data_IF_971153074285
#
_entry.id   IF_971153074285
#
_cell.length_a   1.000
_cell.length_b   1.000
_cell.length_c   1.000
_cell.angle_alpha   90.00
_cell.angle_beta   90.00
_cell.angle_gamma   90.00
#
_symmetry.space_group_name_H-M   'P 1'
#
loop_
_entity.id
_entity.type
_entity.pdbx_description
1 polymer ?
#
# COMPACT_ATOMS: atom_id res chain seq x y z
N UNK A 1 26.10 10.50 -12.11
CA UNK A 1 25.76 8.95 -11.61
C UNK A 1 24.98 7.97 -12.82
N UNK A 2 25.68 6.59 -12.52
CA UNK A 2 25.17 5.72 -13.84
C UNK A 2 23.81 6.22 -14.23
N UNK A 3 23.68 6.26 -15.93
CA UNK A 3 22.24 6.16 -16.40
C UNK A 3 21.72 4.63 -15.93
N UNK A 4 21.18 4.16 -14.74
CA UNK A 4 20.69 2.80 -14.83
C UNK A 4 18.91 3.02 -15.20
N UNK A 5 18.45 1.89 -15.70
CA UNK A 5 16.69 2.02 -16.06
C UNK A 5 15.79 2.76 -15.27
N UNK A 6 16.27 2.92 -14.10
CA UNK A 6 15.01 3.76 -13.01
C UNK A 6 15.58 5.28 -12.92
N UNK A 7 16.66 5.71 -12.68
CA UNK A 7 16.95 7.07 -12.59
C UNK A 7 16.38 7.68 -14.30
N UNK A 8 16.90 6.98 -15.59
CA UNK A 8 16.82 7.19 -16.79
C UNK A 8 14.92 7.13 -17.03
N UNK A 9 13.99 6.30 -16.53
CA UNK A 9 12.77 6.70 -16.41
C UNK A 9 12.16 7.57 -15.64
N UNK A 10 12.63 8.35 -14.72
CA UNK A 10 12.33 9.32 -13.44
C UNK A 10 12.61 10.28 -14.07
N UNK A 11 13.64 10.63 -14.85
CA UNK A 11 14.46 11.70 -15.40
C UNK A 11 13.41 12.19 -17.02
N UNK A 12 13.26 10.84 -18.00
CA UNK A 12 12.17 11.14 -18.86
C UNK A 12 10.61 11.39 -18.42
N UNK A 13 9.91 11.04 -17.47
CA UNK A 13 8.49 10.74 -17.63
C UNK A 13 8.29 11.57 -16.29
N UNK A 14 7.34 11.98 -15.75
CA UNK A 14 6.85 12.56 -14.15
C UNK A 14 6.29 11.21 -13.59
N UNK A 15 6.68 9.84 -14.05
CA UNK A 15 6.30 8.80 -13.19
C UNK A 15 7.55 8.67 -12.11
N UNK A 16 6.86 8.08 -10.92
CA UNK A 16 8.03 8.27 -9.79
C UNK A 16 7.47 6.73 -9.58
N UNK A 17 8.86 5.85 -9.17
CA UNK A 17 8.79 4.73 -9.16
C UNK A 17 8.16 4.01 -7.22
N UNK A 18 7.74 3.16 -7.06
CA UNK A 18 7.47 2.20 -6.06
C UNK A 18 7.68 1.37 -6.20
N UNK A 19 8.05 1.00 -4.92
CA UNK A 19 8.32 -0.47 -4.18
C UNK A 19 7.75 -1.27 -3.55
N UNK A 20 7.69 -2.57 -3.83
CA UNK A 20 6.55 -3.63 -3.29
C UNK A 20 6.77 -4.57 -2.09
N UNK A 21 6.51 -4.90 -1.06
CA UNK A 21 6.62 -6.19 -0.15
C UNK A 21 8.22 -6.30 0.25
N UNK A 22 8.74 -5.02 0.66
CA UNK A 22 10.59 -5.20 0.14
C UNK A 22 10.91 -5.77 1.77
N UNK A 23 12.22 -6.20 2.02
CA UNK A 23 13.09 -6.20 3.11
C UNK A 23 14.01 -5.05 3.18
N UNK A 24 14.21 -4.43 4.52
CA UNK A 24 15.45 -3.58 4.51
C UNK A 24 16.42 -3.19 3.68
N UNK A 25 17.20 -3.87 3.24
CA UNK A 25 18.29 -4.06 2.61
C UNK A 25 17.78 -3.57 0.83
N UNK A 26 16.16 -4.87 0.68
CA UNK A 26 15.77 -3.80 -0.84
C UNK A 26 15.29 -2.56 -0.61
N UNK A 27 14.79 -2.12 0.45
CA UNK A 27 14.18 -1.23 0.37
C UNK A 27 15.89 -0.11 0.14
N UNK A 28 16.49 -0.15 0.49
CA UNK A 28 17.89 0.98 0.55
C UNK A 28 18.36 0.90 -1.04
N UNK A 29 18.25 -0.36 -1.54
CA UNK A 29 18.50 -0.55 -2.92
C UNK A 29 17.73 -0.08 -3.87
N UNK A 30 16.30 0.15 -3.49
CA UNK A 30 15.41 0.74 -4.51
C UNK A 30 15.38 2.51 -4.21
N UNK A 31 15.71 2.97 -2.71
CA UNK A 31 15.86 4.42 -2.67
C UNK A 31 17.13 4.74 -3.13
N UNK A 32 18.61 3.96 -3.64
CA UNK A 32 19.39 4.23 -4.10
C UNK A 32 19.13 4.41 -5.36
N UNK A 33 18.24 4.01 -5.85
CA UNK A 33 17.87 3.60 -7.33
C UNK A 33 16.94 4.30 -7.97
N UNK A 34 16.34 5.47 -7.17
CA UNK A 34 15.27 6.34 -7.31
C UNK A 34 14.28 6.03 -6.75
N UNK A 35 13.49 5.27 -5.90
CA UNK A 35 12.15 4.91 -5.91
C UNK A 35 11.40 5.84 -4.43
N UNK A 36 10.51 6.46 -4.70
CA UNK A 36 10.03 7.31 -4.00
C UNK A 36 8.96 7.12 -2.95
N UNK A 37 8.68 5.70 -3.34
CA UNK A 37 7.91 5.03 -1.87
C UNK A 37 7.84 3.88 -1.66
N UNK A 38 7.41 3.11 -1.18
CA UNK A 38 6.86 1.87 -0.98
C UNK A 38 5.33 1.44 -0.73
N UNK A 39 4.80 0.32 -1.17
CA UNK A 39 3.98 -0.24 -0.97
C UNK A 39 3.65 -1.76 -0.55
N UNK A 40 3.04 -2.10 0.60
CA UNK A 40 2.97 -3.25 1.36
C UNK A 40 1.72 -3.78 1.63
N UNK A 41 1.25 -5.09 1.53
CA UNK A 41 0.16 -5.77 1.22
C UNK A 41 0.08 -6.47 2.50
N UNK A 42 -1.14 -7.01 3.25
CA UNK A 42 -0.88 -8.57 4.30
C UNK A 42 -0.61 -9.30 4.16
N UNK A 43 0.05 -10.05 2.84
CA UNK A 43 0.99 -10.87 2.20
C UNK A 43 2.50 -10.99 3.02
N UNK A 44 2.60 -9.16 3.36
CA UNK A 44 4.10 -8.86 3.65
C UNK A 44 4.44 -9.97 4.67
N UNK A 45 3.68 -9.73 6.05
CA UNK A 45 3.96 -10.51 6.89
C UNK A 45 4.54 -12.44 6.75
N UNK A 46 3.44 -12.84 6.02
CA UNK A 46 4.09 -14.14 5.28
C UNK A 46 5.61 -14.10 4.61
N UNK A 47 5.37 -13.41 3.36
CA UNK A 47 6.56 -13.49 2.66
C UNK A 47 8.26 -13.00 3.85
N UNK A 48 8.06 -12.45 5.08
CA UNK A 48 9.18 -11.97 5.90
C UNK A 48 9.54 -12.86 6.74
N UNK A 49 8.42 -13.96 7.17
CA UNK A 49 8.47 -15.24 8.16
C UNK A 49 8.85 -16.64 7.20
N UNK A 50 9.20 -16.27 5.29
CA UNK A 50 9.57 -17.34 4.93
C UNK A 50 11.23 -16.49 4.36
N UNK A 51 11.07 -15.38 4.00
CA UNK A 51 12.48 -14.73 3.91
C UNK A 51 13.97 -15.28 4.46
N UNK A 52 14.81 -15.86 3.78
CA UNK A 52 16.01 -16.32 4.12
C UNK A 52 16.92 -15.52 4.84
N UNK A 53 17.05 -14.26 4.92
CA UNK A 53 17.86 -12.82 5.99
C UNK A 53 16.41 -12.45 6.17
N UNK A 54 15.38 -12.48 6.46
CA UNK A 54 14.50 -11.42 6.99
C UNK A 54 13.66 -12.62 8.23
N UNK A 55 13.75 -13.57 8.10
CA UNK A 55 12.86 -14.48 8.62
C UNK A 55 13.39 -14.44 10.62
N UNK A 56 15.01 -14.45 11.15
CA UNK A 56 15.12 -14.59 12.21
C UNK A 56 14.43 -13.05 12.98
N UNK A 57 14.24 -11.84 11.72
CA UNK A 57 14.13 -10.81 12.70
C UNK A 57 12.32 -11.07 13.00
N UNK A 58 12.32 -11.54 11.68
CA UNK A 58 10.20 -11.14 11.80
C UNK A 58 9.73 -12.15 12.54
N UNK A 59 10.82 -13.22 13.23
CA UNK A 59 10.36 -14.60 14.34
C UNK A 59 10.50 -13.74 15.49
N UNK A 60 11.14 -12.96 16.06
CA UNK A 60 12.12 -12.00 16.99
C UNK A 60 11.12 -10.92 17.46
N UNK A 61 10.02 -10.19 16.34
CA UNK A 61 9.33 -9.40 16.47
C UNK A 61 7.89 -10.66 16.72
N UNK A 62 7.34 -11.29 16.37
CA UNK A 62 6.56 -12.37 16.30
C UNK A 62 6.35 -12.96 17.72
N UNK A 63 7.38 -13.20 18.55
CA UNK A 63 7.73 -13.63 20.08
C UNK A 63 7.50 -12.61 20.79
N UNK A 64 7.67 -11.45 20.77
CA UNK A 64 7.25 -10.40 21.21
C UNK A 64 5.45 -9.72 21.45
N UNK A 65 5.29 -10.11 20.10
CA UNK A 65 3.55 -9.43 19.59
C UNK A 65 2.78 -10.92 20.27
N UNK A 66 3.38 -12.11 20.13
CA UNK A 66 2.47 -12.93 21.39
C UNK A 66 1.98 -12.97 22.27
N UNK A 67 2.67 -11.67 22.98
CA UNK A 67 2.71 -11.44 24.68
C UNK A 67 1.79 -10.45 24.98
N UNK A 68 1.60 -9.63 23.91
CA UNK A 68 0.38 -8.42 23.43
C UNK A 68 -1.08 -8.75 23.04
N UNK A 69 -0.97 -10.16 22.50
CA UNK A 69 -2.79 -10.42 22.01
C UNK A 69 -2.64 -12.22 21.69
N UNK A 70 -3.63 -12.58 22.54
CA UNK A 70 -3.75 -14.09 21.82
C UNK A 70 -5.06 -14.43 20.79
N UNK A 71 -5.22 -13.07 20.33
CA UNK A 71 -6.23 -13.43 18.79
C UNK A 71 -4.86 -13.24 17.63
N UNK A 72 -5.26 -14.02 17.00
CA UNK A 72 -4.19 -14.70 15.74
C UNK A 72 -4.66 -13.19 14.73
N UNK A 73 -5.54 -12.77 14.50
CA UNK A 73 -5.81 -11.52 13.20
C UNK A 73 -5.09 -10.09 14.04
N UNK A 74 -5.21 -9.97 15.03
CA UNK A 74 -4.55 -9.13 15.93
C UNK A 74 -3.19 -9.07 15.89
N UNK A 75 -2.79 -10.56 16.57
CA UNK A 75 -1.35 -10.83 16.36
C UNK A 75 -0.85 -10.10 14.78
N UNK A 76 -1.23 -10.68 13.66
CA UNK A 76 -0.80 -10.49 12.43
C UNK A 76 -0.98 -9.10 12.30
N UNK A 77 -2.28 -8.39 12.78
CA UNK A 77 -1.79 -6.72 12.57
C UNK A 77 -0.47 -6.11 13.43
N UNK A 78 -0.78 -6.51 14.59
CA UNK A 78 0.49 -5.78 15.49
C UNK A 78 1.97 -6.27 14.23
N UNK A 79 2.36 -7.22 13.84
CA UNK A 79 3.38 -7.95 13.95
C UNK A 79 3.76 -6.88 12.30
N UNK A 80 2.54 -6.86 11.35
CA UNK A 80 2.83 -6.23 10.03
C UNK A 80 3.11 -5.01 10.17
N UNK A 81 2.59 -3.97 11.50
CA UNK A 81 3.11 -2.79 11.82
C UNK A 81 4.17 -3.04 12.22
N UNK A 82 4.85 -3.42 13.11
CA UNK A 82 6.25 -4.01 13.81
C UNK A 82 7.13 -3.84 12.31
N UNK A 83 7.05 -4.75 11.34
CA UNK A 83 7.75 -4.98 10.38
C UNK A 83 7.41 -3.75 9.64
N UNK A 84 6.71 -3.29 9.02
CA UNK A 84 6.57 -1.95 8.23
C UNK A 84 6.77 -1.14 8.60
N UNK A 85 6.96 -0.61 9.91
CA UNK A 85 8.07 0.65 10.87
C UNK A 85 9.39 0.33 10.19
N UNK A 86 9.71 -0.90 10.02
CA UNK A 86 11.70 -0.91 10.17
C UNK A 86 11.61 -0.28 8.35
N UNK A 87 10.83 -0.66 7.59
CA UNK A 87 10.55 -0.17 6.41
C UNK A 87 10.24 1.26 6.18
N UNK A 88 9.69 2.06 6.78
CA UNK A 88 9.06 3.31 6.72
C UNK A 88 10.26 4.22 7.43
N UNK A 89 10.97 3.26 8.09
CA UNK A 89 11.81 4.21 8.82
C UNK A 89 12.88 4.44 7.67
N UNK A 90 13.59 3.43 7.05
CA UNK A 90 13.98 3.63 5.49
C UNK A 90 13.90 4.55 5.13
N UNK A 91 12.49 4.50 4.85
CA UNK A 91 11.46 5.60 3.59
C UNK A 91 11.45 7.13 4.25
N UNK A 92 12.08 7.35 5.43
CA UNK A 92 11.64 8.57 5.81
C UNK A 92 13.10 9.83 5.23
N UNK A 93 14.33 9.13 4.90
CA UNK A 93 15.13 9.78 4.42
C UNK A 93 14.66 10.26 2.92
N UNK A 94 13.59 9.68 2.41
CA UNK A 94 12.85 10.28 1.42
C UNK A 94 11.72 11.53 1.55
N UNK A 95 11.05 10.88 2.47
CA UNK A 95 10.10 11.98 3.28
C UNK A 95 10.65 13.28 4.11
N UNK A 96 11.73 13.38 4.47
CA UNK A 96 12.33 14.34 4.67
C UNK A 96 12.99 15.07 3.72
N UNK A 97 13.99 14.64 2.99
CA UNK A 97 14.71 15.52 1.53
C UNK A 97 13.27 15.84 0.48
N UNK A 98 12.48 15.86 0.74
CA UNK A 98 11.43 15.52 -0.17
C UNK A 98 9.95 16.75 0.27
N UNK A 99 10.06 16.92 1.83
CA UNK A 99 9.06 17.83 2.23
C UNK A 99 8.36 17.31 2.55
N UNK A 100 7.84 15.68 2.60
CA UNK A 100 6.63 15.34 2.71
C UNK A 100 5.58 15.15 1.26
N UNK A 101 6.43 14.94 0.47
CA UNK A 101 5.98 14.69 -0.85
C UNK A 101 5.95 13.17 -1.48
N UNK A 102 6.85 12.82 -0.73
CA UNK A 102 7.00 11.35 -1.50
C UNK A 102 7.93 10.66 0.05
N UNK A 103 8.12 9.44 -0.18
CA UNK A 103 8.69 8.91 0.97
C UNK A 103 7.90 7.95 1.85
N UNK A 104 6.34 7.99 1.49
CA UNK A 104 5.22 7.36 2.15
C UNK A 104 5.24 5.84 1.92
N UNK A 105 4.83 4.90 2.92
CA UNK A 105 5.16 3.71 3.53
C UNK A 105 3.62 2.80 3.51
N UNK A 106 2.74 2.59 2.32
CA UNK A 106 1.83 2.07 2.61
C UNK A 106 1.17 0.97 3.24
N UNK A 107 -0.09 0.86 4.30
CA UNK A 107 0.06 -0.43 4.65
C UNK A 107 -1.35 -1.12 4.77
N UNK A 108 -2.12 -1.90 4.34
CA UNK A 108 -3.46 -2.37 4.83
C UNK A 108 -3.43 -2.94 5.73
N UNK A 109 -4.67 -2.32 6.63
CA UNK A 109 -5.26 -3.19 8.07
C UNK A 109 -6.24 -4.71 7.35
N UNK A 110 -6.83 -5.10 8.56
CA UNK A 110 -7.87 -6.24 8.81
C UNK A 110 -7.76 -6.84 7.67
N UNK A 111 -7.39 -7.68 6.99
CA UNK A 111 -8.36 -7.81 5.19
C UNK A 111 -9.16 -9.15 5.29
N UNK A 112 -9.54 -9.75 6.90
CA UNK A 112 -10.43 -10.57 6.95
C UNK A 112 -11.79 -9.81 7.88
N UNK A 113 -11.43 -9.07 8.45
CA UNK A 113 -13.12 -7.93 8.59
C UNK A 113 -13.15 -6.79 7.80
N UNK A 114 -12.41 -6.79 6.73
CA UNK A 114 -12.25 -5.11 6.08
C UNK A 114 -14.03 -4.91 5.55
N UNK A 115 -14.86 -5.85 5.74
CA UNK A 115 -16.42 -5.79 5.49
C UNK A 115 -17.02 -4.47 6.07
N UNK A 116 -15.78 -4.42 7.77
CA UNK A 116 -16.81 -3.54 8.51
C UNK A 116 -16.24 -2.24 8.68
N UNK A 117 -16.88 -1.15 8.19
CA UNK A 117 -15.72 0.59 8.29
C UNK A 117 -15.61 0.57 8.97
N UNK A 118 -15.74 0.37 10.40
CA UNK A 118 -15.19 0.66 11.87
C UNK A 118 -13.91 -0.04 12.10
N UNK A 119 -14.12 -1.29 11.74
CA UNK A 119 -12.53 -1.62 11.67
C UNK A 119 -11.69 -1.53 10.89
N UNK A 120 -12.12 -0.70 9.54
CA UNK A 120 -10.80 -0.39 8.66
C UNK A 120 -10.44 0.84 9.01
N UNK A 121 -11.52 1.86 9.47
CA UNK A 121 -10.82 3.00 10.73
C UNK A 121 -10.14 2.68 11.71
N UNK A 122 -10.55 2.55 12.53
CA UNK A 122 -9.41 1.79 13.42
C UNK A 122 -8.22 1.20 13.68
N UNK A 123 -8.05 0.43 12.77
CA UNK A 123 -6.29 -0.08 11.69
C UNK A 123 -6.05 1.08 11.69
N UNK A 124 -6.68 1.77 10.22
CA UNK A 124 -6.07 2.79 10.02
C UNK A 124 -5.21 3.77 10.72
N UNK A 125 -6.13 3.88 11.53
CA UNK A 125 -5.67 5.18 12.97
C UNK A 125 -4.08 4.32 13.78
N UNK A 126 -4.10 3.38 13.96
CA UNK A 126 -3.44 2.51 14.51
C UNK A 126 -1.99 2.29 13.44
N UNK A 127 -2.29 1.81 12.64
CA UNK A 127 -1.00 2.16 11.44
C UNK A 127 -0.52 3.73 11.71
N UNK A 128 -1.54 4.55 10.77
CA UNK A 128 -1.26 5.85 10.81
C UNK A 128 -0.07 6.47 12.13
N UNK A 129 -0.35 5.80 13.40
CA UNK A 129 0.34 6.40 14.43
C UNK A 129 1.88 5.74 14.15
N UNK A 130 2.12 4.49 13.51
CA UNK A 130 3.49 4.11 13.60
C UNK A 130 4.68 5.28 13.04
N UNK A 131 4.19 5.88 12.37
CA UNK A 131 5.58 6.68 11.52
C UNK A 131 5.10 7.87 10.52
N UNK A 132 5.09 9.04 10.71
CA UNK A 132 5.09 10.63 9.65
C UNK A 132 4.84 10.08 8.61
N UNK A 133 5.63 9.32 7.91
CA UNK A 133 5.25 8.72 6.21
C UNK A 133 4.37 7.11 6.08
N UNK A 134 3.69 6.73 7.30
CA UNK A 134 3.15 6.06 6.72
C UNK A 134 1.79 6.53 5.96
N UNK A 135 0.93 5.91 5.07
CA UNK A 135 -0.02 5.99 4.44
C UNK A 135 -0.88 5.02 4.52
N UNK A 136 -1.95 4.78 4.94
CA UNK A 136 -2.83 3.80 4.81
C UNK A 136 -3.76 3.23 3.68
N UNK A 137 -3.85 1.75 3.36
CA UNK A 137 -3.97 0.91 2.01
C UNK A 137 -5.53 0.72 2.49
N UNK A 138 -6.55 1.29 1.74
CA UNK A 138 -7.35 0.46 2.06
C UNK A 138 -8.03 -0.07 0.35
N UNK A 139 -8.67 -1.02 0.66
CA UNK A 139 -9.77 -1.49 -0.75
C UNK A 139 -10.86 -0.93 -0.97
N UNK A 140 -11.06 -0.31 -2.33
CA UNK A 140 -11.89 0.42 -3.00
C UNK A 140 -13.55 -0.57 -3.02
N UNK A 141 -13.57 -0.49 -2.18
CA UNK A 141 -14.85 -1.19 -1.95
C UNK A 141 -16.40 -0.07 -0.83
N UNK A 142 -17.27 -0.49 -0.69
CA UNK A 142 -18.13 0.24 -0.19
C UNK A 142 -18.22 0.72 1.16
N UNK A 143 -17.13 -0.69 2.08
CA UNK A 143 -17.27 -0.82 3.45
C UNK A 143 -15.75 0.62 3.34
N UNK A 144 -14.77 0.77 2.43
CA UNK A 144 -13.76 0.51 2.27
C UNK A 144 -14.03 2.26 1.91
N UNK A 145 -15.03 2.60 0.90
CA UNK A 145 -15.12 4.31 0.80
C UNK A 145 -15.56 4.98 2.32
N UNK A 146 -16.50 4.19 2.88
CA UNK A 146 -17.28 4.88 4.10
C UNK A 146 -15.95 5.25 5.06
N UNK A 147 -14.84 4.00 5.75
CA UNK A 147 -14.12 4.37 5.98
C UNK A 147 -12.65 5.21 5.40
N UNK A 148 -12.18 5.37 4.26
CA UNK A 148 -11.84 6.55 3.76
C UNK A 148 -12.14 7.77 4.02
N UNK A 149 -13.62 8.22 4.01
CA UNK A 149 -13.99 9.18 4.15
C UNK A 149 -13.82 10.00 5.66
N UNK A 150 -13.90 9.04 6.41
CA UNK A 150 -13.67 9.63 7.66
C UNK A 150 -11.90 9.56 8.25
N UNK A 151 -10.84 8.65 7.61
CA UNK A 151 -9.61 8.81 7.62
C UNK A 151 -9.00 10.34 7.01
N UNK A 152 -9.71 10.62 5.22
CA UNK A 152 -9.27 11.42 4.95
C UNK A 152 -9.92 12.88 5.59
N UNK A 153 -11.40 13.20 6.44
CA UNK A 153 -11.36 14.28 7.30
C UNK A 153 -10.14 14.52 8.18
N UNK A 154 -10.01 13.26 8.74
CA UNK A 154 -8.51 13.21 9.72
C UNK A 154 -7.12 13.69 9.09
N UNK A 155 -7.58 14.27 7.74
CA UNK A 155 -6.12 14.55 7.32
C UNK A 155 -5.34 13.06 7.03
N UNK A 156 -5.64 12.42 6.79
CA UNK A 156 -4.91 10.96 6.85
C UNK A 156 -4.29 10.54 5.84
N UNK A 157 -3.20 10.58 4.90
CA UNK A 157 -2.78 10.17 3.43
C UNK A 157 -3.19 8.51 3.31
N UNK A 158 -3.31 8.51 1.73
CA UNK A 158 -4.32 7.53 1.36
C UNK A 158 -3.73 6.42 0.31
N UNK A 159 -4.08 5.32 -0.15
CA UNK A 159 -3.64 4.21 -1.18
C UNK A 159 -4.57 3.79 -0.95
N UNK A 160 -5.98 4.68 -2.27
CA UNK A 160 -7.18 3.10 -2.44
C UNK A 160 -6.62 1.70 -3.44
N UNK A 161 -6.97 0.80 -3.03
CA UNK A 161 -6.10 -0.41 -3.70
C UNK A 161 -7.35 -1.37 -4.09
N UNK A 162 -7.05 -2.46 -5.04
CA UNK A 162 -8.21 -3.24 -5.70
C UNK A 162 -8.91 -2.97 -6.52
N UNK A 163 -8.65 -1.74 -7.40
CA UNK A 163 -9.63 -1.04 -8.07
C UNK A 163 -8.84 -2.01 -9.58
N UNK A 164 -10.20 -2.50 -10.19
CA UNK A 164 -9.75 -2.74 -11.04
C UNK A 164 -10.97 -2.19 -11.93
N UNK A 165 -12.14 -1.48 -12.08
CA UNK A 165 -12.97 -0.56 -12.78
C UNK A 165 -13.00 0.38 -12.99
N UNK A 166 -12.98 1.49 -13.84
CA UNK A 166 -12.95 2.90 -14.07
C UNK A 166 -14.00 3.46 -13.03
N UNK A 167 -14.95 2.40 -12.67
CA UNK A 167 -16.36 3.30 -11.80
C UNK A 167 -15.54 3.04 -10.17
N UNK A 168 -14.61 2.49 -9.78
CA UNK A 168 -13.90 2.15 -8.71
C UNK A 168 -13.24 3.86 -8.55
N UNK A 169 -12.84 3.72 -9.75
CA UNK A 169 -11.59 4.96 -9.52
C UNK A 169 -12.46 6.27 -9.10
N UNK A 170 -13.96 6.54 -10.10
CA UNK A 170 -14.49 7.73 -10.08
C UNK A 170 -15.18 7.93 -8.79
N UNK A 171 -15.70 6.70 -8.00
CA UNK A 171 -16.23 6.67 -6.44
C UNK A 171 -15.33 7.27 -5.74
N UNK A 172 -13.83 6.68 -5.55
CA UNK A 172 -12.91 7.09 -4.93
C UNK A 172 -12.48 9.09 -5.26
N UNK A 173 -12.70 9.45 -6.40
CA UNK A 173 -12.71 10.94 -6.73
C UNK A 173 -13.70 11.46 -6.08
N UNK A 174 -15.01 11.28 -6.37
CA UNK A 174 -16.16 12.05 -5.85
C UNK A 174 -16.25 12.03 -4.46
N UNK A 175 -15.80 10.84 -3.92
CA UNK A 175 -15.38 10.60 -2.14
C UNK A 175 -14.33 11.74 -2.11
N UNK A 176 -13.58 11.51 -2.43
CA UNK A 176 -12.19 12.32 -2.20
C UNK A 176 -12.46 13.79 -2.34
N UNK A 177 -13.43 14.43 -3.58
CA UNK A 177 -13.73 15.46 -4.14
C UNK A 177 -14.62 16.38 -2.62
N UNK A 178 -15.66 15.41 -2.73
CA UNK A 178 -16.93 15.82 -1.53
C UNK A 178 -16.45 15.67 -0.30
N UNK A 179 -15.52 14.93 0.79
CA UNK A 179 -14.98 15.67 1.64
C UNK A 179 -13.64 16.33 1.68
N UNK A 180 -12.75 16.30 0.70
CA UNK A 180 -11.74 17.73 0.81
C UNK A 180 -12.70 19.03 0.21
N UNK A 181 -13.92 19.04 -0.27
CA UNK A 181 -14.50 20.87 -0.10
C UNK A 181 -15.20 20.91 1.34
N UNK A 182 -14.83 20.13 2.19
CA UNK A 182 -15.43 21.04 3.60
C UNK A 182 -14.70 20.62 4.45
N UNK A 183 -13.14 20.22 3.90
CA UNK A 183 -11.86 20.22 5.00
C UNK A 183 -11.08 21.29 5.04
N UNK A 184 -10.23 21.77 6.01
CA UNK A 184 -9.01 22.82 5.45
C UNK A 184 -7.76 22.38 4.71
N UNK A 185 -7.60 21.03 5.10
CA UNK A 185 -6.63 20.48 4.91
C UNK A 185 -6.91 19.34 3.44
N UNK A 186 -6.09 18.77 2.45
CA UNK A 186 -6.59 17.92 1.68
C UNK A 186 -5.17 16.65 1.36
N UNK A 187 -5.26 15.43 2.33
CA UNK A 187 -4.27 14.57 2.38
C UNK A 187 -3.79 14.00 1.02
N UNK A 188 -2.58 13.55 0.82
CA UNK A 188 -2.40 13.08 -0.24
C UNK A 188 -3.05 11.62 -0.66
N UNK A 189 -3.49 11.19 -1.48
CA UNK A 189 -4.46 10.22 -2.30
C UNK A 189 -3.74 9.89 -3.54
N UNK A 190 -3.58 8.34 -3.39
CA UNK A 190 -3.34 7.62 -4.57
C UNK A 190 -4.40 6.85 -5.17
N UNK A 191 -4.24 6.78 -5.90
CA UNK A 191 -5.26 5.12 -6.54
C UNK A 191 -4.26 3.95 -7.03
N UNK A 192 -4.35 2.62 -6.61
CA UNK A 192 -3.58 1.97 -6.73
C UNK A 192 -4.21 0.82 -8.06
N UNK A 193 -4.94 1.12 -9.33
CA UNK A 193 -5.13 0.05 -10.34
C UNK A 193 -4.58 -0.90 -9.96
N UNK A 194 -5.13 -2.39 -10.47
CA UNK A 194 -4.34 -3.80 -10.50
C UNK A 194 -4.83 -3.93 -11.49
N UNK A 195 -4.15 -4.02 -13.11
CA UNK A 195 -4.53 -4.44 -14.44
C UNK A 195 -4.52 -5.61 -14.42
N UNK A 196 -2.63 -6.56 -13.81
CA UNK A 196 -2.56 -7.43 -14.40
C UNK A 196 -3.52 -9.24 -13.63
N UNK A 197 -4.19 -8.22 -12.92
CA UNK A 197 -5.13 -9.27 -12.25
C UNK A 197 -6.30 -9.97 -13.43
N UNK A 198 -6.65 -8.27 -13.65
CA UNK A 198 -7.80 -8.49 -14.60
C UNK A 198 -7.65 -9.18 -15.95
N UNK A 199 -6.00 -8.50 -16.63
CA UNK A 199 -5.49 -8.72 -17.77
C UNK A 199 -5.60 -10.68 -17.62
N UNK A 200 -5.05 -11.21 -16.37
CA UNK A 200 -4.92 -12.87 -16.52
C UNK A 200 -6.35 -13.71 -16.50
N UNK A 201 -7.36 -12.09 -15.72
CA UNK A 201 -8.62 -12.97 -16.09
C UNK A 201 -9.36 -13.29 -17.22
N UNK A 202 -9.04 -12.31 -18.18
CA UNK A 202 -9.47 -12.19 -19.55
C UNK A 202 -9.02 -12.95 -20.26
N UNK A 203 -7.66 -13.37 -20.11
CA UNK A 203 -7.25 -13.92 -20.98
C UNK A 203 -7.96 -15.04 -20.77
N UNK A 204 -8.12 -15.92 -19.51
CA UNK A 204 -9.01 -17.08 -19.26
C UNK A 204 -10.04 -17.26 -19.83
N UNK A 205 -10.60 -16.13 -19.43
CA UNK A 205 -12.02 -15.88 -20.54
C UNK A 205 -12.43 -16.18 -22.11
N UNK A 206 -11.41 -15.30 -22.98
CA UNK A 206 -10.73 -16.17 -24.02
C UNK A 206 -10.39 -17.25 -24.58
N UNK A 207 -9.62 -17.66 -23.70
CA UNK A 207 -9.43 -19.49 -23.70
C UNK A 207 -10.69 -20.16 -23.74
N UNK A 208 -11.39 -19.87 -22.67
CA UNK A 208 -13.04 -20.70 -22.31
C UNK A 208 -14.05 -20.18 -23.28
N UNK A 209 -13.84 -19.62 -23.93
CA UNK A 209 -15.01 -18.89 -24.72
C UNK A 209 -14.17 -18.70 -26.27
N UNK A 210 -13.01 -19.71 -26.62
CA UNK A 210 -12.35 -19.90 -27.75
C UNK A 210 -12.42 -18.96 -29.02
N UNK A 211 -12.66 -17.04 -28.05
CA UNK A 211 -12.39 -15.96 -28.98
C UNK A 211 -10.94 -15.97 -29.49
N UNK A 212 -10.68 -16.26 -30.70
CA UNK A 212 -9.83 -15.87 -31.35
C UNK A 212 -9.51 -14.77 -31.83
N UNK A 213 -8.30 -13.61 -30.70
CA UNK A 213 -7.39 -12.88 -30.58
C UNK A 213 -6.28 -12.94 -30.53
N UNK A 214 -5.20 -11.39 -31.09
CA UNK A 214 -4.11 -11.18 -30.82
C UNK A 214 -3.85 -11.54 -29.34
N UNK A 215 -2.66 -11.96 -28.61
CA UNK A 215 -1.88 -11.65 -27.30
C UNK A 215 -1.20 -10.30 -27.46
N UNK A 216 -0.97 -9.92 -28.69
CA UNK A 216 -0.46 -8.06 -28.12
C UNK A 216 -1.73 -7.16 -27.78
N UNK A 217 -2.91 -7.77 -28.39
CA UNK A 217 -4.04 -7.17 -28.10
C UNK A 217 -4.73 -7.30 -26.41
N UNK A 218 -4.33 -8.52 -26.03
CA UNK A 218 -5.31 -8.56 -24.78
C UNK A 218 -4.09 -8.49 -23.64
#
# INVERSE_FOLDING_TARGET
>A
MKQDYFHRVAALTPTKMWINNVTTQEAQWAIAAGAMGCTQNPAYTWKMLNHEEGKEHALALLDETLKESDDDNQVECILQRKLVKGIADEFMTVYERTNGEHGYVSIQGDPINEEDPQVIIDEGRKNRAMSPNIMIKIPATKAGLEAMGVLIEENTPLNATEIMGLSQVVDVCEMYHKITAKTKTKPVAYCSLITGIYDEWLGKEVERLGIEISPDVL
#
